data_IF_370157715286
#
_entry.id   IF_370157715286
#
_cell.length_a   1.000
_cell.length_b   1.000
_cell.length_c   1.000
_cell.angle_alpha   90.00
_cell.angle_beta   90.00
_cell.angle_gamma   90.00
#
_symmetry.space_group_name_H-M   'P 1'
#
loop_
_entity.id
_entity.type
_entity.pdbx_description
1 polymer ?
#
# COMPACT_ATOMS: atom_id res chain seq x y z
N UNK A 1 18.47 7.40 -19.67
CA UNK A 1 17.75 7.44 -18.80
C UNK A 1 16.28 6.73 -18.60
N UNK A 2 15.79 6.00 -17.54
CA UNK A 2 14.84 5.01 -17.79
C UNK A 2 13.45 5.60 -17.84
N UNK A 3 12.39 5.48 -18.14
CA UNK A 3 11.24 6.04 -18.25
C UNK A 3 10.51 6.24 -16.73
N UNK A 4 10.90 5.12 -15.76
CA UNK A 4 10.39 5.85 -14.62
C UNK A 4 11.41 7.30 -14.13
N UNK A 5 12.56 7.06 -14.35
CA UNK A 5 13.66 8.52 -13.45
C UNK A 5 12.76 9.49 -14.48
N UNK A 6 12.68 9.84 -15.86
CA UNK A 6 11.70 10.55 -16.45
C UNK A 6 10.56 11.16 -15.33
N UNK A 7 9.79 10.27 -15.28
CA UNK A 7 8.42 10.50 -14.56
C UNK A 7 8.08 10.86 -13.52
N UNK A 8 9.73 10.85 -12.48
CA UNK A 8 9.98 10.95 -11.18
C UNK A 8 10.83 12.25 -11.16
N UNK A 9 11.62 12.94 -11.63
CA UNK A 9 11.41 14.01 -12.49
C UNK A 9 11.29 14.79 -12.97
N UNK A 10 9.93 14.56 -13.36
CA UNK A 10 9.09 15.26 -13.79
C UNK A 10 7.88 15.43 -12.59
N UNK A 11 7.24 14.79 -12.24
CA UNK A 11 6.60 14.34 -10.62
C UNK A 11 7.10 15.60 -10.01
N UNK A 12 8.48 15.52 -9.35
CA UNK A 12 9.02 16.47 -8.19
C UNK A 12 9.24 18.07 -9.16
N UNK A 13 9.20 18.05 -10.42
CA UNK A 13 9.20 19.84 -11.38
C UNK A 13 7.94 20.21 -10.77
N UNK A 14 7.07 19.18 -10.72
CA UNK A 14 5.24 19.70 -10.69
C UNK A 14 5.03 20.14 -9.04
N UNK A 15 5.89 19.59 -8.05
CA UNK A 15 5.61 19.06 -7.07
C UNK A 15 4.65 18.18 -7.21
N UNK A 16 4.31 17.47 -7.88
CA UNK A 16 3.56 15.92 -7.23
C UNK A 16 3.81 15.12 -6.49
N UNK A 17 2.88 14.43 -5.77
CA UNK A 17 3.17 13.74 -4.89
C UNK A 17 3.49 12.21 -5.40
N UNK A 18 4.32 11.20 -5.34
CA UNK A 18 4.24 9.84 -5.86
C UNK A 18 4.01 8.79 -5.25
N UNK A 19 2.71 8.43 -4.74
CA UNK A 19 3.00 6.86 -4.39
C UNK A 19 3.56 5.77 -5.37
N UNK A 20 4.00 5.09 -5.04
CA UNK A 20 4.67 4.16 -5.47
C UNK A 20 4.38 2.44 -5.27
N UNK A 21 4.23 1.68 -6.46
CA UNK A 21 4.04 0.62 -6.32
C UNK A 21 4.77 -0.09 -6.95
N UNK A 22 6.09 -0.79 -6.59
CA UNK A 22 7.23 -1.52 -7.65
C UNK A 22 6.56 -2.54 -8.37
N UNK A 23 7.07 -2.75 -9.82
CA UNK A 23 6.39 -4.38 -10.87
C UNK A 23 7.80 -5.24 -10.14
N UNK A 24 7.72 -5.97 -10.87
CA UNK A 24 8.67 -7.16 -10.83
C UNK A 24 10.27 -6.78 -11.32
N UNK A 25 9.96 -5.99 -12.69
CA UNK A 25 11.00 -5.67 -12.97
C UNK A 25 11.93 -4.76 -12.29
N UNK A 26 11.06 -3.44 -11.84
CA UNK A 26 11.82 -2.79 -10.81
C UNK A 26 12.39 -3.37 -9.57
N UNK A 27 11.70 -4.36 -8.72
CA UNK A 27 12.17 -5.11 -8.25
C UNK A 27 13.54 -6.33 -7.98
N UNK A 28 13.43 -6.50 -9.72
CA UNK A 28 15.03 -7.61 -9.77
C UNK A 28 16.13 -6.71 -9.31
N UNK A 29 15.68 -5.18 -9.95
CA UNK A 29 16.93 -4.15 -9.76
C UNK A 29 17.44 -3.70 -8.52
N UNK A 30 17.17 -3.88 -7.56
CA UNK A 30 17.20 -3.30 -6.12
C UNK A 30 17.94 -1.78 -5.93
N UNK A 31 19.20 -2.24 -6.56
CA UNK A 31 20.06 -1.14 -6.38
C UNK A 31 19.65 0.14 -7.09
N UNK A 32 18.77 0.41 -8.48
CA UNK A 32 18.01 1.01 -9.28
C UNK A 32 16.83 1.64 -8.04
N UNK A 33 16.27 0.48 -7.98
CA UNK A 33 14.71 1.28 -6.90
C UNK A 33 14.96 1.62 -6.05
N UNK A 34 16.12 1.84 -4.58
CA UNK A 34 16.64 2.07 -3.59
C UNK A 34 16.70 3.91 -4.31
N UNK A 35 17.62 4.30 -5.56
CA UNK A 35 17.82 5.03 -5.57
C UNK A 35 16.72 6.41 -5.90
N UNK A 36 15.38 5.43 -6.84
CA UNK A 36 14.21 6.34 -6.87
C UNK A 36 13.05 6.19 -5.60
N UNK A 37 13.33 5.79 -4.24
CA UNK A 37 12.45 5.33 -3.37
C UNK A 37 12.77 6.83 -2.49
N UNK A 38 13.66 7.36 -2.37
CA UNK A 38 14.03 8.92 -2.34
C UNK A 38 12.68 10.19 -2.49
N UNK A 39 12.53 9.90 -4.14
CA UNK A 39 11.39 10.63 -4.42
C UNK A 39 10.09 10.23 -3.92
N UNK A 40 9.81 9.45 -3.38
CA UNK A 40 8.60 8.38 -2.74
C UNK A 40 8.03 8.93 -1.51
N UNK A 41 6.65 9.49 -1.83
CA UNK A 41 6.08 9.94 -0.87
C UNK A 41 5.25 8.66 0.37
N UNK A 42 4.58 7.10 -0.61
CA UNK A 42 4.20 6.49 0.13
C UNK A 42 5.00 5.51 -1.09
N UNK A 43 5.42 4.56 -0.33
CA UNK A 43 5.34 2.76 -1.11
C UNK A 43 4.04 2.13 -0.80
N UNK A 44 3.92 1.35 -1.18
CA UNK A 44 3.30 -0.12 -1.13
C UNK A 44 3.46 -1.34 -2.40
N UNK A 45 3.72 -2.02 -0.70
CA UNK A 45 4.39 -3.41 -1.69
C UNK A 45 3.84 -4.41 -0.89
N UNK A 46 3.42 -5.93 -1.29
CA UNK A 46 3.35 -6.99 -0.40
C UNK A 46 4.61 -7.32 -0.01
N UNK A 47 4.66 -8.45 1.48
CA UNK A 47 5.86 -8.62 2.13
C UNK A 47 6.92 -9.56 1.12
N UNK A 48 6.51 -9.90 -0.03
CA UNK A 48 7.85 -10.89 -0.85
C UNK A 48 7.99 -9.81 -1.46
N UNK A 49 7.50 -8.85 -1.96
CA UNK A 49 8.06 -7.62 -2.64
C UNK A 49 8.86 -6.84 -1.56
N UNK A 50 8.52 -6.67 -0.53
CA UNK A 50 9.13 -5.91 0.55
C UNK A 50 10.76 -6.35 0.80
N UNK A 51 10.64 -8.07 0.51
CA UNK A 51 11.65 -9.11 1.07
C UNK A 51 12.77 -8.61 0.04
N UNK A 52 12.44 -8.21 -1.16
CA UNK A 52 13.00 -7.94 -2.45
C UNK A 52 14.03 -6.26 -2.24
N UNK A 53 13.11 -5.88 -1.32
CA UNK A 53 13.99 -3.95 -0.52
C UNK A 53 14.66 -4.03 0.10
N UNK A 54 14.30 -4.59 1.24
CA UNK A 54 15.35 -4.68 2.50
C UNK A 54 14.71 -6.39 3.49
N UNK A 55 15.63 -6.88 4.34
CA UNK A 55 15.94 -8.21 5.16
C UNK A 55 14.43 -7.98 6.21
N UNK A 56 13.99 -8.86 6.34
CA UNK A 56 13.36 -8.92 7.68
C UNK A 56 12.18 -10.59 7.45
N UNK A 57 11.64 -10.88 8.17
CA UNK A 57 10.74 -11.80 8.70
C UNK A 57 9.78 -11.11 9.31
N UNK A 58 9.48 -10.16 10.30
CA UNK A 58 8.52 -9.67 10.69
C UNK A 58 8.13 -8.61 10.08
N UNK A 59 6.47 -8.43 9.94
CA UNK A 59 6.21 -7.36 9.33
C UNK A 59 6.43 -6.09 9.74
N UNK A 60 6.57 -5.60 11.05
CA UNK A 60 6.77 -4.76 11.97
C UNK A 60 8.12 -4.07 11.32
N UNK A 61 9.18 -5.10 11.62
CA UNK A 61 10.73 -4.90 11.16
C UNK A 61 10.88 -4.47 9.67
N UNK A 62 9.98 -5.41 8.61
CA UNK A 62 10.22 -4.76 7.69
C UNK A 62 9.73 -3.39 7.13
N UNK A 63 8.53 -2.61 7.82
CA UNK A 63 7.90 -1.37 7.56
C UNK A 63 9.22 -0.40 7.75
N UNK A 64 9.74 -0.92 9.59
CA UNK A 64 10.54 -0.32 10.16
C UNK A 64 11.51 0.13 9.25
N UNK A 65 12.51 -0.76 8.30
CA UNK A 65 13.48 -0.53 7.60
C UNK A 65 12.91 0.40 6.54
N UNK A 66 11.66 -0.48 5.77
CA UNK A 66 11.67 0.54 4.38
C UNK A 66 11.23 1.89 4.90
N UNK A 67 11.22 2.40 6.13
CA UNK A 67 10.83 3.72 6.57
C UNK A 67 11.82 4.65 6.78
N UNK A 68 13.47 4.07 6.32
CA UNK A 68 14.27 4.90 6.20
C UNK A 68 14.85 5.10 4.73
N UNK A 69 14.02 4.41 3.76
CA UNK A 69 13.90 4.83 2.42
C UNK A 69 12.61 5.72 2.00
N UNK A 70 11.65 5.65 2.92
CA UNK A 70 10.47 6.44 2.21
C UNK A 70 9.36 7.20 3.32
N UNK A 71 9.16 7.84 3.52
CA UNK A 71 7.97 8.88 4.67
C UNK A 71 7.28 8.02 5.46
N UNK A 72 6.29 7.36 4.16
CA UNK A 72 5.19 6.35 4.76
C UNK A 72 5.61 5.09 3.85
N UNK A 73 5.26 4.13 4.39
CA UNK A 73 5.63 2.60 4.27
C UNK A 73 4.21 1.77 4.60
N UNK A 74 3.89 1.08 3.13
CA UNK A 74 2.67 -0.15 3.55
C UNK A 74 3.02 -1.13 3.06
N UNK A 75 2.83 -2.47 3.79
CA UNK A 75 3.42 -3.97 3.63
C UNK A 75 1.94 -4.75 3.78
N UNK A 76 1.61 -5.46 3.01
CA UNK A 76 0.41 -6.01 3.00
C UNK A 76 1.31 -7.39 2.87
N UNK A 77 0.17 -8.52 3.65
CA UNK A 77 0.36 -10.14 3.84
C UNK A 77 -0.75 -10.75 3.89
N UNK A 78 -1.50 -10.27 2.36
CA UNK A 78 -2.95 -10.84 1.98
C UNK A 78 -3.75 -11.18 3.61
N UNK A 79 -3.82 -12.31 3.66
CA UNK A 79 -4.62 -12.43 4.93
C UNK A 79 -4.57 -12.71 6.40
N UNK A 80 -3.31 -12.33 6.44
CA UNK A 80 -3.17 -11.49 7.29
C UNK A 80 -2.60 -10.00 7.66
N UNK A 81 -3.51 -9.53 6.63
CA UNK A 81 -3.76 -8.03 6.64
C UNK A 81 -2.31 -7.21 5.89
N UNK A 82 -1.95 -5.92 6.75
CA UNK A 82 -1.08 -4.96 6.53
C UNK A 82 -0.65 -4.45 7.76
N UNK A 83 0.81 -4.20 7.54
CA UNK A 83 1.31 -3.05 8.27
C UNK A 83 1.98 -1.96 7.95
N UNK A 84 1.16 -0.83 8.12
CA UNK A 84 1.77 0.71 7.84
C UNK A 84 2.07 1.55 8.42
N UNK A 85 3.07 2.92 8.01
CA UNK A 85 3.41 3.76 8.83
C UNK A 85 3.71 4.85 8.00
N UNK A 86 3.39 5.84 8.58
CA UNK A 86 3.65 7.82 8.03
C UNK A 86 4.67 8.11 8.48
N UNK A 87 5.43 7.45 9.32
CA UNK A 87 6.19 7.84 10.13
C UNK A 87 6.34 8.72 11.69
N UNK A 88 5.34 9.05 12.28
CA UNK A 88 4.31 9.19 13.15
C UNK A 88 4.00 8.44 13.66
N UNK A 89 3.22 7.38 13.21
CA UNK A 89 1.74 6.45 13.53
C UNK A 89 2.34 4.91 12.65
N UNK A 90 2.19 3.98 13.77
CA UNK A 90 2.26 2.85 12.92
C UNK A 90 1.13 2.13 13.08
N UNK A 91 0.24 1.63 12.36
CA UNK A 91 -0.79 1.04 11.97
C UNK A 91 -0.55 -0.76 12.05
N UNK A 92 -1.39 -1.44 12.64
CA UNK A 92 -1.76 -3.00 12.60
C UNK A 92 -2.90 -2.97 12.00
N UNK A 93 -3.63 -3.17 10.20
CA UNK A 93 -4.44 -3.62 9.66
C UNK A 93 -5.21 -5.29 9.31
N UNK A 94 -6.40 -5.36 10.43
CA UNK A 94 -6.63 -6.64 10.17
C UNK A 94 -7.54 -6.67 8.91
N UNK A 95 -7.95 -8.22 9.16
CA UNK A 95 -9.38 -8.17 8.00
C UNK A 95 -11.17 -8.64 8.40
N UNK A 96 -11.87 -8.17 7.56
CA UNK A 96 -13.01 -8.55 7.82
C UNK A 96 -13.21 -10.03 7.95
N UNK A 97 -13.62 -10.69 9.07
CA UNK A 97 -13.56 -12.06 9.88
C UNK A 97 -14.70 -12.15 9.13
N UNK A 98 -16.19 -12.16 8.62
CA UNK A 98 -16.95 -12.66 8.02
C UNK A 98 -17.05 -12.41 6.69
N UNK A 99 -15.99 -12.63 5.51
CA UNK A 99 -16.16 -12.57 4.30
C UNK A 99 -15.36 -13.79 3.81
N UNK A 100 -16.60 -13.93 2.56
CA UNK A 100 -16.04 -15.30 1.66
C UNK A 100 -15.23 -14.66 0.63
N UNK A 101 -14.08 -15.21 0.90
CA UNK A 101 -13.72 -15.40 -0.35
C UNK A 101 -13.31 -15.56 -1.72
N UNK A 102 -13.86 -15.25 -2.55
CA UNK A 102 -14.33 -16.16 -4.15
C UNK A 102 -12.70 -16.04 -4.86
N UNK A 103 -12.19 -14.80 -4.96
CA UNK A 103 -11.10 -14.37 -5.61
C UNK A 103 -9.99 -13.45 -4.94
N UNK A 104 -8.83 -13.78 -5.29
CA UNK A 104 -7.80 -12.64 -4.16
C UNK A 104 -7.11 -12.13 -5.48
N UNK A 105 -7.24 -12.23 -7.04
CA UNK A 105 -6.76 -11.86 -8.28
C UNK A 105 -7.66 -10.03 -7.89
N UNK A 106 -6.14 -9.11 -7.70
CA UNK A 106 -6.54 -7.63 -8.03
C UNK A 106 -7.17 -7.01 -6.23
N UNK A 107 -6.90 -8.11 -5.13
CA UNK A 107 -6.53 -7.39 -4.36
C UNK A 107 -6.20 -6.44 -3.73
N UNK A 108 -4.45 -6.25 -3.73
CA UNK A 108 -3.76 -5.42 -3.61
C UNK A 108 -3.51 -4.40 -4.75
N UNK A 109 -4.11 -4.79 -5.76
CA UNK A 109 -4.29 -3.48 -6.05
C UNK A 109 -5.61 -2.69 -6.34
N UNK A 110 -6.27 -3.15 -5.68
CA UNK A 110 -7.98 -2.84 -4.76
C UNK A 110 -7.34 -1.80 -3.75
N UNK A 111 -6.45 -2.02 -2.50
CA UNK A 111 -6.03 -1.94 -1.65
C UNK A 111 -5.47 -0.71 -1.90
N UNK A 112 -4.18 -0.49 -2.57
CA UNK A 112 -3.48 0.62 -3.24
C UNK A 112 -4.31 1.40 -3.64
N UNK A 113 -4.99 1.44 -4.63
CA UNK A 113 -6.22 2.48 -5.70
C UNK A 113 -6.93 2.90 -4.24
N UNK A 114 -7.51 2.14 -3.32
CA UNK A 114 -8.24 2.28 -2.37
C UNK A 114 -7.72 3.34 -1.62
N UNK A 115 -6.10 3.25 -1.12
CA UNK A 115 -5.94 3.83 -0.25
C UNK A 115 -5.69 5.41 -0.71
N UNK A 116 -4.81 5.36 -2.10
CA UNK A 116 -4.72 6.72 -2.87
C UNK A 116 -6.02 7.50 -3.18
N UNK A 117 -7.26 6.60 -3.42
CA UNK A 117 -8.58 7.43 -3.66
C UNK A 117 -8.52 8.34 -2.07
N UNK A 118 -8.77 7.77 -1.43
CA UNK A 118 -8.96 8.54 -0.08
C UNK A 118 -7.91 9.34 0.70
N UNK A 119 -6.83 9.47 0.16
CA UNK A 119 -5.43 9.51 0.77
C UNK A 119 -5.20 11.26 0.28
N UNK A 120 -5.94 11.05 -1.56
CA UNK A 120 -5.92 12.12 -2.12
C UNK A 120 -7.18 13.31 -1.83
N UNK A 121 -8.31 12.80 -1.53
CA UNK A 121 -9.54 13.31 -0.97
C UNK A 121 -9.21 14.23 0.35
N UNK A 122 -8.17 14.03 1.25
CA UNK A 122 -7.31 14.55 2.20
C UNK A 122 -7.85 14.01 3.64
N UNK A 123 -8.41 12.59 3.40
CA UNK A 123 -8.23 12.41 4.32
C UNK A 123 -7.12 11.49 5.19
N UNK A 124 -6.97 11.69 6.64
CA UNK A 124 -6.04 11.04 7.19
C UNK A 124 -5.54 9.70 6.98
N UNK A 125 -4.28 9.46 7.28
CA UNK A 125 -3.28 8.02 6.78
C UNK A 125 -4.48 6.75 7.47
N UNK A 126 -4.99 7.17 8.35
CA UNK A 126 -5.47 6.22 9.42
C UNK A 126 -6.83 5.83 8.45
N UNK A 127 -7.61 6.54 8.26
CA UNK A 127 -8.79 6.87 7.24
C UNK A 127 -8.72 6.23 5.71
N UNK A 128 -7.66 6.40 5.28
CA UNK A 128 -7.36 6.18 4.29
C UNK A 128 -7.08 4.34 4.09
N UNK A 129 -6.31 4.00 4.75
CA UNK A 129 -5.97 2.54 5.36
C UNK A 129 -7.37 1.72 5.56
N UNK A 130 -8.26 2.16 6.80
CA UNK A 130 -9.59 1.85 6.33
C UNK A 130 -10.41 1.71 5.15
N UNK A 131 -9.92 2.37 4.30
CA UNK A 131 -10.75 2.41 3.00
C UNK A 131 -9.96 1.59 2.10
N UNK A 132 -8.92 1.50 2.09
CA UNK A 132 -8.47 0.62 1.25
C UNK A 132 -8.54 -0.55 1.68
N UNK A 133 -8.89 -1.39 2.91
CA UNK A 133 -9.32 -2.46 3.14
C UNK A 133 -10.28 -2.98 2.84
N UNK A 134 -11.27 -2.01 3.13
CA UNK A 134 -12.63 -2.07 2.44
C UNK A 134 -12.85 -2.45 1.46
N UNK A 135 -12.45 -1.59 0.33
CA UNK A 135 -12.08 -1.71 -0.96
C UNK A 135 -11.56 -3.14 -1.25
N UNK A 136 -10.26 -3.63 -0.70
CA UNK A 136 -9.48 -4.89 -1.06
C UNK A 136 -10.89 -6.02 -0.85
N UNK A 137 -11.23 -5.83 0.77
CA UNK A 137 -12.10 -6.73 1.16
C UNK A 137 -13.61 -7.22 0.19
N UNK A 138 -14.27 -6.06 -0.58
CA UNK A 138 -15.08 -5.80 -1.26
C UNK A 138 -15.01 -6.46 -2.77
N UNK A 139 -13.51 -6.64 -3.32
CA UNK A 139 -12.95 -6.45 -4.38
C UNK A 139 -12.89 -8.57 -4.20
N UNK A 140 -11.94 -8.88 -3.22
CA UNK A 140 -12.09 -10.18 -3.16
C UNK A 140 -13.71 -11.40 -2.89
N UNK A 141 -14.45 -10.53 -3.01
CA UNK A 141 -15.77 -10.86 -2.81
C UNK A 141 -16.29 -11.59 -4.31
N UNK A 142 -15.94 -11.05 -4.98
CA UNK A 142 -16.60 -10.96 -6.24
C UNK A 142 -15.44 -12.05 -6.95
N UNK A 143 -15.82 -12.39 -8.31
CA UNK A 143 -14.92 -12.72 -9.63
C UNK A 143 -14.68 -11.64 -10.32
N UNK A 144 -13.14 -11.77 -10.60
CA UNK A 144 -12.89 -10.53 -11.62
C UNK A 144 -12.30 -9.28 -10.50
N UNK A 145 -10.82 -9.06 -10.84
CA UNK A 145 -9.84 -7.89 -10.70
C UNK A 145 -10.72 -6.35 -9.94
N UNK A 146 -11.63 -6.17 -10.76
CA UNK A 146 -12.12 -4.77 -10.33
C UNK A 146 -13.43 -4.73 -10.04
N UNK A 147 -13.96 -5.97 -10.04
CA UNK A 147 -15.42 -6.40 -9.56
C UNK A 147 -15.49 -6.01 -8.07
N UNK A 148 -16.49 -5.05 -7.96
CA UNK A 148 -16.75 -4.98 -6.41
C UNK A 148 -16.20 -3.27 -5.76
N UNK A 149 -15.06 -2.93 -6.61
CA UNK A 149 -14.36 -1.91 -6.44
C UNK A 149 -15.47 -0.81 -5.48
N UNK A 150 -15.30 -0.36 -4.76
CA UNK A 150 -16.35 0.47 -3.88
C UNK A 150 -16.31 2.10 -3.96
N UNK A 151 -17.37 2.55 -3.65
CA UNK A 151 -17.59 4.05 -4.18
C UNK A 151 -17.59 4.55 -3.15
N UNK A 152 -16.58 6.20 -2.95
CA UNK A 152 -16.20 6.70 -2.24
C UNK A 152 -17.13 7.28 -0.59
N UNK A 153 -18.39 7.61 -1.30
CA UNK A 153 -19.80 7.58 -0.36
C UNK A 153 -20.39 6.22 1.00
N UNK A 154 -19.61 5.00 0.08
CA UNK A 154 -20.13 4.15 0.73
C UNK A 154 -19.85 3.99 3.11
N UNK A 155 -20.84 3.97 3.06
CA UNK A 155 -20.71 3.28 4.79
C UNK A 155 -19.77 2.41 5.40
N UNK A 156 -18.79 2.07 5.64
CA UNK A 156 -18.18 0.97 5.87
C UNK A 156 -18.28 0.87 7.50
N UNK A 157 -18.15 -0.68 7.34
CA UNK A 157 -18.02 -1.25 8.62
C UNK A 157 -16.92 -1.01 9.73
N UNK A 158 -17.16 -1.15 11.25
CA UNK A 158 -15.30 -1.15 11.54
C UNK A 158 -14.54 -2.19 11.01
N UNK A 159 -13.50 -1.48 11.04
CA UNK A 159 -12.23 -2.13 10.46
C UNK A 159 -11.14 -3.05 11.63
N UNK A 160 -10.91 -3.80 11.57
CA UNK A 160 -9.91 -3.99 12.59
C UNK A 160 -8.61 -3.07 12.41
N UNK A 161 -8.49 -2.15 12.87
CA UNK A 161 -7.25 -1.43 13.39
C UNK A 161 -6.85 -1.22 14.02
N UNK A 162 -5.40 -1.36 14.99
CA UNK A 162 -4.82 -1.12 15.85
C UNK A 162 -3.35 -0.57 15.54
N UNK A 163 -3.19 0.88 16.33
CA UNK A 163 -2.02 1.29 16.30
C UNK A 163 -1.04 0.52 17.13
N UNK A 164 0.01 0.45 16.57
CA UNK A 164 1.06 -0.35 17.28
C UNK A 164 2.59 0.38 17.62
N UNK A 165 2.91 0.20 18.71
CA UNK A 165 4.36 1.12 18.96
C UNK A 165 5.57 0.02 18.25
#
# INVERSE_FOLDING_TARGET
MNMLDQLFTKARSIGAKIMFNPGNLELDHQRKLLGLLSDVNVLIVNKNEAKKIVQGTMLSEIVARIKNYVPAAIVTDGNQGAIASDGQETYRIGLYEDVIIKASTGAGDAFGSGFLAAYSDGRSFKESLIFASANSTSVVQKIGSKAGIINKNVKLHNMPIQEIR
#
